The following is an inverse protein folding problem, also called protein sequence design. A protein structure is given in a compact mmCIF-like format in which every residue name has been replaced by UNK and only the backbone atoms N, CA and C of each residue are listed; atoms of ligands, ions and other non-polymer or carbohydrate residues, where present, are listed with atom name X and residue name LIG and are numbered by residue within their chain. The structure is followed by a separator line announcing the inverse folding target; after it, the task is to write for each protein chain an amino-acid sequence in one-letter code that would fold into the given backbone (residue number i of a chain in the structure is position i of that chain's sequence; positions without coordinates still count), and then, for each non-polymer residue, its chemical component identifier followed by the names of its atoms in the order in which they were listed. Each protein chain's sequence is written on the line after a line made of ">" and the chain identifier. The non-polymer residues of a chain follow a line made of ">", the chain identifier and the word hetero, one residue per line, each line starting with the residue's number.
data_IF_578901460907
#
_entry.id   IF_578901460907
#
_cell.length_a   1.000
_cell.length_b   1.000
_cell.length_c   1.000
_cell.angle_alpha   90.00
_cell.angle_beta   90.00
_cell.angle_gamma   90.00
#
_symmetry.space_group_name_H-M   'P 1'
#
loop_
_entity.id
_entity.type
_entity.pdbx_description
1 polymer ?
#
# COMPACT_ATOMS: atom_id res chain seq x y z
N UNK A 1 4.67 16.17 8.11
CA UNK A 1 4.85 16.62 6.67
C UNK A 1 3.48 15.26 5.92
N UNK A 2 2.29 16.33 5.53
CA UNK A 2 1.32 15.27 4.82
C UNK A 2 2.12 14.74 3.53
N UNK A 3 1.43 13.58 3.08
CA UNK A 3 2.03 13.25 1.86
C UNK A 3 0.46 12.93 1.14
N UNK A 4 0.66 13.31 0.05
CA UNK A 4 -0.69 13.91 -0.79
C UNK A 4 -0.40 12.99 -2.33
N UNK A 5 -1.15 11.41 -1.61
CA UNK A 5 -1.47 10.62 -2.82
C UNK A 5 -1.13 10.85 -4.40
N UNK A 6 -2.24 11.97 -4.73
CA UNK A 6 -3.07 12.72 -5.46
C UNK A 6 -1.38 13.30 -6.33
N UNK A 7 -0.77 13.63 -5.36
CA UNK A 7 0.45 14.39 -6.10
C UNK A 7 1.84 13.44 -6.25
N UNK A 8 1.79 12.22 -5.31
CA UNK A 8 2.57 11.28 -5.74
C UNK A 8 2.30 10.34 -6.87
N UNK A 9 0.87 10.57 -7.66
CA UNK A 9 0.49 9.61 -8.80
C UNK A 9 1.08 11.13 -10.19
N UNK A 10 0.80 11.88 -9.85
CA UNK A 10 1.20 13.04 -11.07
C UNK A 10 2.74 12.91 -10.90
N UNK A 11 3.77 13.22 -9.97
CA UNK A 11 4.95 12.93 -10.35
C UNK A 11 5.38 11.14 -10.74
N UNK A 12 4.71 10.19 -10.55
CA UNK A 12 4.55 8.73 -10.85
C UNK A 12 4.46 9.13 -13.06
N UNK A 13 3.51 9.65 -12.88
CA UNK A 13 3.04 9.52 -13.97
C UNK A 13 4.39 10.56 -15.02
N UNK A 14 4.93 11.79 -14.52
CA UNK A 14 5.91 12.13 -15.18
C UNK A 14 7.57 11.37 -15.17
N UNK A 15 7.46 10.47 -14.64
CA UNK A 15 8.81 9.85 -14.69
C UNK A 15 8.72 8.39 -15.48
N UNK A 16 7.22 7.30 -15.04
CA UNK A 16 7.04 6.27 -15.77
C UNK A 16 7.25 6.44 -17.26
N UNK A 17 6.96 5.53 -17.90
CA UNK A 17 6.82 5.18 -19.62
C UNK A 17 5.34 5.08 -19.62
N UNK A 18 4.46 5.70 -20.72
CA UNK A 18 3.60 5.41 -20.78
C UNK A 18 2.61 4.05 -20.61
N UNK A 19 3.41 2.98 -21.18
CA UNK A 19 2.92 1.75 -21.04
C UNK A 19 2.93 1.16 -19.61
N UNK A 20 4.00 1.66 -18.91
CA UNK A 20 4.03 1.16 -17.53
C UNK A 20 2.96 1.89 -16.78
N UNK A 21 3.17 3.35 -16.16
CA UNK A 21 1.85 3.92 -15.99
C UNK A 21 0.69 3.31 -16.22
N UNK A 22 0.24 3.20 -17.53
CA UNK A 22 -1.54 2.15 -17.79
C UNK A 22 -1.31 1.37 -17.50
N UNK A 23 -0.16 0.28 -17.41
CA UNK A 23 -0.35 -0.62 -16.34
C UNK A 23 -0.76 -0.63 -15.31
N UNK A 24 0.17 0.22 -13.98
CA UNK A 24 -0.72 0.09 -12.67
C UNK A 24 -1.84 1.53 -12.29
N UNK A 25 -1.82 2.29 -13.28
CA UNK A 25 -3.15 3.05 -12.92
C UNK A 25 -4.66 2.26 -13.69
N UNK A 26 -4.22 1.16 -14.28
CA UNK A 26 -5.27 1.40 -15.16
C UNK A 26 -6.52 -0.42 -14.54
N UNK A 27 -7.55 -0.45 -15.18
CA UNK A 27 -8.47 -1.25 -14.35
C UNK A 27 -8.82 -2.41 -15.14
N UNK A 28 -9.53 -3.43 -15.23
CA UNK A 28 -9.87 -4.28 -16.13
C UNK A 28 -11.25 -3.85 -17.36
N UNK A 29 -11.10 -3.82 -18.63
CA UNK A 29 -12.43 -3.94 -19.26
C UNK A 29 -12.59 -2.04 -19.40
N UNK A 30 -13.69 -2.01 -19.33
CA UNK A 30 -14.48 -0.54 -18.93
C UNK A 30 -14.24 0.42 -17.61
N UNK A 31 -13.56 -0.68 -16.38
CA UNK A 31 -12.85 0.42 -15.45
C UNK A 31 -14.37 0.65 -14.54
N UNK A 32 -14.93 -0.10 -14.60
CA UNK A 32 -16.47 -0.05 -13.94
C UNK A 32 -15.91 0.28 -11.90
N UNK A 33 -15.39 -1.15 -11.73
CA UNK A 33 -14.90 -1.62 -10.44
C UNK A 33 -13.62 -0.91 -9.87
N UNK A 34 -12.74 -0.08 -11.09
CA UNK A 34 -11.95 0.69 -10.32
C UNK A 34 -12.72 2.14 -10.12
N UNK A 35 -13.32 2.44 -11.15
CA UNK A 35 -14.37 3.57 -10.67
C UNK A 35 -15.00 3.66 -9.39
N UNK A 36 -15.78 2.51 -9.19
CA UNK A 36 -16.39 2.17 -8.21
C UNK A 36 -15.91 2.49 -6.81
N UNK A 37 -14.62 1.16 -6.55
CA UNK A 37 -13.30 1.31 -5.37
C UNK A 37 -13.28 2.92 -4.95
N UNK A 38 -12.65 4.10 -5.44
CA UNK A 38 -12.43 5.22 -5.20
C UNK A 38 -14.10 5.47 -4.88
N UNK A 39 -14.93 5.88 -5.28
CA UNK A 39 -16.12 6.16 -5.00
C UNK A 39 -16.54 5.51 -3.69
N UNK A 40 -16.31 4.44 -3.07
CA UNK A 40 -16.56 3.39 -2.21
C UNK A 40 -16.01 4.19 -0.84
N UNK A 41 -14.79 4.48 -1.26
CA UNK A 41 -13.66 5.12 0.20
C UNK A 41 -14.49 6.75 0.46
N UNK A 42 -14.89 7.12 -0.64
CA UNK A 42 -15.68 9.05 -0.38
C UNK A 42 -17.03 8.54 0.30
N UNK A 43 -17.75 7.37 0.45
CA UNK A 43 -18.63 6.67 1.11
C UNK A 43 -18.48 6.61 3.22
N UNK A 44 -17.09 6.62 3.31
CA UNK A 44 -16.94 6.04 4.65
C UNK A 44 -16.58 7.53 5.30
N UNK A 45 -16.97 7.75 6.42
CA UNK A 45 -16.68 8.81 7.37
C UNK A 45 -16.29 8.02 8.57
N UNK A 46 -14.70 9.30 8.85
CA UNK A 46 -14.33 8.92 10.37
C UNK A 46 -15.06 9.92 11.29
N UNK A 47 -15.74 8.94 11.98
CA UNK A 47 -17.09 9.45 13.19
C UNK A 47 -15.88 9.70 14.40
N UNK A 48 -14.94 10.80 15.00
CA UNK A 48 -14.39 11.70 15.93
C UNK A 48 -15.27 11.08 17.33
N UNK A 49 -14.22 10.51 18.41
CA UNK A 49 -15.19 10.31 19.35
C UNK A 49 -14.36 11.62 20.55
N UNK A 50 -15.00 12.46 20.26
CA UNK A 50 -14.59 13.93 21.96
C UNK A 50 -14.68 13.02 23.04
N UNK A 51 -13.93 13.57 24.28
CA UNK A 51 -13.62 13.55 25.41
C UNK A 51 -13.08 11.84 25.98
N UNK A 52 -12.38 11.42 24.97
CA UNK A 52 -11.40 10.40 24.95
C UNK A 52 -10.55 10.45 25.86
N UNK A 53 -9.88 10.02 26.60
CA UNK A 53 -8.40 9.65 26.80
C UNK A 53 -7.54 9.06 25.42
N UNK A 54 -6.87 9.72 25.23
CA UNK A 54 -5.85 9.58 23.99
C UNK A 54 -3.98 9.69 24.03
N UNK A 55 -3.75 9.45 25.32
CA UNK A 55 -2.43 9.76 26.10
C UNK A 55 -1.88 8.46 25.50
N UNK A 56 -2.33 7.09 25.34
CA UNK A 56 -1.80 5.74 24.77
C UNK A 56 -2.55 5.43 23.93
N UNK A 57 -1.90 5.55 22.40
CA UNK A 57 -2.68 4.79 21.30
C UNK A 57 -1.87 3.66 20.89
N UNK A 58 -2.51 2.56 20.91
CA UNK A 58 -2.09 1.66 20.37
C UNK A 58 -3.14 1.03 19.01
N UNK A 59 -2.41 0.82 17.87
CA UNK A 59 -2.45 0.56 16.22
C UNK A 59 -2.35 -0.65 16.08
N UNK A 60 -1.44 -1.51 16.98
CA UNK A 60 -1.19 -2.88 16.44
C UNK A 60 -2.61 -3.92 16.04
N UNK A 61 -1.96 -4.51 15.12
CA UNK A 61 -3.09 -5.62 14.97
C UNK A 61 -2.20 -6.64 14.95
N UNK A 62 -3.23 -7.60 15.41
CA UNK A 62 -3.00 -9.61 15.09
C UNK A 62 -3.59 -9.40 13.86
N UNK A 63 -3.13 -10.75 12.73
CA UNK A 63 -3.56 -11.57 11.75
C UNK A 63 -3.87 -12.53 12.44
N UNK A 64 -5.29 -12.51 11.94
CA UNK A 64 -6.21 -13.93 11.66
C UNK A 64 -5.74 -14.86 11.26
N UNK A 65 -5.63 -16.34 11.76
CA UNK A 65 -4.45 -17.39 11.21
C UNK A 65 -2.84 -17.11 11.47
N UNK A 66 -2.20 -16.27 11.67
CA UNK A 66 -1.07 -15.62 12.05
C UNK A 66 -1.02 -15.24 13.09
N UNK A 67 -1.28 -16.26 14.78
CA UNK A 67 -1.41 -15.55 15.81
C UNK A 67 0.13 -14.62 16.83
N UNK A 68 1.44 -15.28 15.93
CA UNK A 68 2.54 -14.61 16.44
C UNK A 68 2.67 -13.43 15.22
N UNK A 69 1.95 -12.84 14.58
CA UNK A 69 2.15 -11.76 13.57
C UNK A 69 1.62 -10.72 14.12
N UNK A 70 2.16 -9.56 14.53
CA UNK A 70 1.97 -8.52 14.90
C UNK A 70 2.82 -7.47 14.36
N UNK A 71 1.33 -6.78 13.82
CA UNK A 71 2.10 -5.60 12.91
C UNK A 71 1.57 -4.15 13.84
N UNK A 72 2.48 -3.12 13.61
CA UNK A 72 2.22 -2.03 14.65
C UNK A 72 1.18 -1.05 13.93
N UNK A 73 0.63 -1.57 12.75
CA UNK A 73 -0.49 -0.70 12.07
C UNK A 73 -1.23 -1.84 11.84
N UNK A 74 -2.55 -0.89 11.53
CA UNK A 74 -3.71 -1.59 10.58
C UNK A 74 -3.35 -1.86 9.13
N UNK A 75 -2.37 -0.54 8.96
CA UNK A 75 -2.32 -0.45 7.50
C UNK A 75 -1.23 -1.71 6.90
N UNK A 76 -1.24 -2.34 5.31
CA UNK A 76 -0.60 -3.29 5.08
C UNK A 76 -0.62 -2.50 3.41
N UNK A 77 0.50 -3.31 2.92
CA UNK A 77 1.10 -3.29 1.34
C UNK A 77 0.40 -4.48 0.92
N UNK A 78 -0.84 -4.26 -0.12
CA UNK A 78 -1.23 -5.54 -0.58
C UNK A 78 0.02 -5.69 -1.72
N UNK A 79 -0.25 -7.11 -2.27
CA UNK A 79 0.16 -7.55 -3.39
C UNK A 79 0.51 -6.87 -4.86
N UNK A 80 1.75 -6.27 -5.18
CA UNK A 80 1.65 -5.77 -6.62
C UNK A 80 2.30 -6.31 -7.27
N UNK A 81 2.53 -6.67 -8.50
CA UNK A 81 3.34 -7.30 -9.16
C UNK A 81 3.96 -6.18 -10.11
N UNK A 82 5.58 -6.68 -10.59
CA UNK A 82 6.35 -6.06 -11.51
C UNK A 82 7.01 -4.88 -10.97
N UNK A 83 7.17 -4.33 -9.69
CA UNK A 83 7.84 -3.38 -8.88
C UNK A 83 8.80 -2.63 -9.88
N UNK A 84 10.03 -3.64 -10.05
CA UNK A 84 10.76 -3.44 -11.25
C UNK A 84 10.88 -2.49 -12.36
N UNK A 85 9.52 -2.57 -13.03
CA UNK A 85 9.22 -1.48 -14.30
C UNK A 85 9.20 -0.27 -13.80
N UNK A 86 8.82 0.01 -11.99
CA UNK A 86 8.86 1.29 -11.54
C UNK A 86 9.64 1.76 -10.84
N UNK A 87 10.48 0.69 -10.77
CA UNK A 87 11.69 1.41 -9.56
C UNK A 87 12.91 0.07 -9.41
N UNK A 88 14.28 0.60 -10.04
CA UNK A 88 15.52 -0.59 -10.27
C UNK A 88 15.59 -1.57 -8.77
N UNK A 89 14.78 -0.50 -7.67
CA UNK A 89 14.90 -1.67 -6.26
C UNK A 89 13.56 -2.31 -6.25
N UNK A 90 12.84 -2.10 -7.11
CA UNK A 90 11.68 -3.04 -7.03
C UNK A 90 10.69 -2.91 -5.05
N UNK A 91 10.79 -4.56 -5.36
CA UNK A 91 10.24 -4.87 -4.25
C UNK A 91 10.71 -4.75 -2.96
N UNK A 92 11.58 -4.85 -2.87
CA UNK A 92 12.95 -4.67 -1.76
C UNK A 92 12.94 -2.91 -1.11
N UNK A 93 12.76 -2.22 -2.08
CA UNK A 93 12.10 -0.70 -1.51
C UNK A 93 11.23 -0.82 -0.76
N UNK A 94 9.93 -1.33 -1.09
CA UNK A 94 8.68 -1.31 -0.95
C UNK A 94 8.54 -2.27 0.68
N UNK A 95 9.48 -3.10 0.63
CA UNK A 95 9.85 -4.38 1.72
C UNK A 95 10.55 -3.47 3.40
N UNK A 96 11.60 -2.71 2.54
CA UNK A 96 12.05 -1.73 3.47
C UNK A 96 11.51 -0.62 4.00
N UNK A 97 10.35 -0.15 3.30
CA UNK A 97 9.74 0.67 3.67
C UNK A 97 8.35 0.65 4.41
N UNK A 98 7.77 -0.52 4.34
CA UNK A 98 7.06 -1.74 4.93
C UNK A 98 7.60 -1.82 6.72
N UNK A 99 8.97 -2.09 6.41
CA UNK A 99 9.20 -2.69 7.82
C UNK A 99 10.00 -1.83 8.66
N UNK A 100 10.57 -0.56 8.02
CA UNK A 100 10.18 1.08 8.78
C UNK A 100 8.92 1.35 9.24
N UNK A 101 7.95 1.08 8.89
CA UNK A 101 6.36 1.47 9.49
C UNK A 101 6.02 0.88 10.23
N UNK A 102 6.59 -0.42 10.63
CA UNK A 102 6.33 -1.56 11.47
C UNK A 102 5.08 -2.39 10.13
N UNK A 103 4.72 -2.21 9.19
CA UNK A 103 3.77 -2.25 8.57
C UNK A 103 3.91 -3.91 8.09
N UNK A 104 2.41 -4.69 7.67
CA UNK A 104 3.02 -5.94 6.75
C UNK A 104 3.08 -6.12 5.12
N UNK A 105 3.86 -6.41 4.59
CA UNK A 105 3.71 -6.23 3.48
C UNK A 105 3.73 -7.93 2.89
N UNK A 106 2.53 -8.20 2.06
CA UNK A 106 2.20 -9.42 1.33
C UNK A 106 2.99 -9.09 -0.11
N UNK A 107 3.91 -9.88 -0.81
CA UNK A 107 4.63 -9.99 -1.68
C UNK A 107 3.62 -11.08 -2.90
N UNK A 108 3.66 -10.22 -3.44
CA UNK A 108 3.00 -10.80 -5.39
C UNK A 108 3.60 -12.21 -5.57
N UNK A 109 3.03 -12.69 -5.88
CA UNK A 109 3.27 -14.05 -6.75
C UNK A 109 4.11 -13.86 -8.48
N UNK A 110 3.56 -12.17 -8.62
CA UNK A 110 4.38 -11.93 -9.69
C UNK A 110 5.97 -10.47 -9.34
N UNK A 111 6.36 -11.16 -8.51
CA UNK A 111 7.55 -10.21 -7.95
C UNK A 111 8.48 -9.93 -8.58
N UNK A 112 9.18 -9.28 -9.07
CA UNK A 112 10.36 -8.41 -10.34
C UNK A 112 11.37 -9.37 -9.33
N UNK A 113 11.94 -9.26 -7.81
CA UNK A 113 12.81 -9.52 -7.38
C UNK A 113 12.76 -10.96 -6.17
N UNK A 114 13.83 -11.85 -6.47
CA UNK A 114 13.75 -12.62 -5.17
C UNK A 114 13.78 -11.72 -4.02
N UNK A 115 12.98 -11.79 -2.89
CA UNK A 115 13.06 -11.94 -1.45
C UNK A 115 13.96 -13.19 -0.80
N UNK A 116 15.32 -12.44 -0.57
CA UNK A 116 15.80 -13.69 -0.04
C UNK A 116 15.44 -13.32 1.34
N UNK A 117 15.44 -14.31 2.32
CA UNK A 117 15.00 -14.60 3.99
C UNK A 117 16.06 -13.68 4.89
N UNK A 118 16.95 -12.77 4.24
CA UNK A 118 17.78 -12.14 5.13
C UNK A 118 17.65 -11.00 4.88
N UNK A 119 16.39 -10.14 5.27
CA UNK A 119 15.75 -8.64 5.26
C UNK A 119 15.47 -8.61 6.71
#
# INVERSE_FOLDING_TARGET
>A
MTVDIAELERRARRVLTPDVYDYYAGGAGSERTLRASVRAWRQHWLMPRVLRDVSAVDTSVRLPGLPETVARTPVGVAPTGFQGLASPEGELATARGAAAAGALMIVSSRCSRRLNRSI
#
